data_IF_912033739674
#
_entry.id   IF_912033739674
#
_cell.length_a   1.000
_cell.length_b   1.000
_cell.length_c   1.000
_cell.angle_alpha   90.00
_cell.angle_beta   90.00
_cell.angle_gamma   90.00
#
_symmetry.space_group_name_H-M   'P 1'
#
loop_
_entity.id
_entity.type
_entity.pdbx_description
1 polymer ?
#
# COMPACT_ATOMS: atom_id res chain seq x y z
N UNK A 1 -91.56 -43.35 -59.03
CA UNK A 1 -90.02 -43.03 -58.68
C UNK A 1 -88.55 -43.96 -58.63
N UNK A 2 -87.51 -43.46 -59.27
CA UNK A 2 -86.41 -44.93 -59.37
C UNK A 2 -86.18 -44.58 -58.39
N UNK A 3 -84.78 -45.77 -58.06
CA UNK A 3 -84.14 -46.16 -56.92
C UNK A 3 -83.04 -45.08 -56.98
N UNK A 4 -82.44 -44.41 -58.25
CA UNK A 4 -81.82 -43.22 -58.42
C UNK A 4 -81.98 -41.21 -57.88
N UNK A 5 -83.41 -41.68 -58.02
CA UNK A 5 -83.83 -39.95 -57.30
C UNK A 5 -83.78 -40.60 -55.74
N UNK A 6 -84.01 -41.75 -54.84
CA UNK A 6 -83.87 -41.80 -53.62
C UNK A 6 -82.68 -41.93 -53.03
N UNK A 7 -81.73 -42.76 -53.90
CA UNK A 7 -80.24 -42.48 -53.55
C UNK A 7 -79.51 -41.26 -54.14
N UNK A 8 -80.07 -40.25 -54.82
CA UNK A 8 -79.44 -38.85 -54.77
C UNK A 8 -80.01 -37.91 -53.58
N UNK A 9 -81.07 -38.16 -53.44
CA UNK A 9 -81.81 -37.51 -52.16
C UNK A 9 -80.92 -38.00 -50.79
N UNK A 10 -80.92 -38.84 -50.60
CA UNK A 10 -80.27 -39.29 -50.09
C UNK A 10 -78.76 -39.23 -49.72
N UNK A 11 -77.92 -39.44 -50.52
CA UNK A 11 -76.49 -38.34 -50.98
C UNK A 11 -76.77 -37.20 -50.41
N UNK A 12 -77.20 -36.49 -51.11
CA UNK A 12 -77.46 -34.98 -50.62
C UNK A 12 -78.00 -34.92 -49.52
N UNK A 13 -78.67 -35.43 -48.90
CA UNK A 13 -78.75 -35.78 -46.61
C UNK A 13 -77.38 -36.04 -46.49
N UNK A 14 -77.05 -36.84 -46.90
CA UNK A 14 -75.96 -37.20 -46.14
C UNK A 14 -74.28 -36.30 -46.30
N UNK A 15 -74.25 -35.51 -47.11
CA UNK A 15 -73.30 -34.48 -47.89
C UNK A 15 -73.72 -32.93 -46.93
N UNK A 16 -75.08 -33.29 -46.38
CA UNK A 16 -75.19 -31.78 -45.71
C UNK A 16 -75.17 -31.89 -43.92
N UNK A 17 -75.48 -33.32 -43.79
CA UNK A 17 -74.84 -33.46 -42.58
C UNK A 17 -73.42 -33.46 -42.42
N UNK A 18 -72.53 -33.77 -43.12
CA UNK A 18 -70.88 -34.10 -43.09
C UNK A 18 -70.41 -32.63 -43.51
N UNK A 19 -70.88 -31.77 -43.93
CA UNK A 19 -70.27 -30.31 -44.63
C UNK A 19 -70.24 -30.07 -43.33
N UNK A 20 -70.97 -30.55 -41.90
CA UNK A 20 -71.04 -29.85 -40.96
C UNK A 20 -70.67 -28.09 -40.35
N UNK A 21 -71.53 -27.51 -38.85
CA UNK A 21 -72.02 -26.71 -38.63
C UNK A 21 -71.23 -25.06 -39.06
N UNK A 22 -70.56 -25.20 -39.76
CA UNK A 22 -69.06 -24.24 -39.51
C UNK A 22 -68.62 -23.17 -39.82
N UNK A 23 -69.58 -22.69 -41.10
CA UNK A 23 -69.02 -21.34 -41.99
C UNK A 23 -70.09 -20.74 -42.50
N UNK A 24 -71.00 -19.89 -41.60
CA UNK A 24 -72.20 -18.96 -42.62
C UNK A 24 -73.62 -19.42 -42.47
N UNK A 25 -74.81 -19.62 -42.13
CA UNK A 25 -76.02 -19.83 -42.48
C UNK A 25 -76.22 -19.72 -43.59
N UNK A 26 -75.81 -18.14 -43.57
CA UNK A 26 -76.54 -17.72 -45.39
C UNK A 26 -75.61 -18.09 -46.37
N UNK A 27 -74.66 -19.37 -46.54
CA UNK A 27 -74.14 -19.64 -47.57
C UNK A 27 -75.20 -21.42 -47.97
N UNK A 28 -75.60 -21.70 -47.39
CA UNK A 28 -76.45 -22.89 -46.76
C UNK A 28 -77.99 -22.32 -46.64
N UNK A 29 -78.10 -21.45 -46.32
CA UNK A 29 -79.69 -21.19 -46.57
C UNK A 29 -80.17 -20.44 -48.11
N UNK A 30 -78.98 -20.18 -48.86
CA UNK A 30 -79.11 -19.75 -50.46
C UNK A 30 -78.78 -21.46 -51.11
N UNK A 31 -78.65 -22.29 -50.35
CA UNK A 31 -78.79 -23.78 -51.31
C UNK A 31 -81.05 -24.16 -51.31
N UNK A 32 -81.70 -22.87 -51.29
CA UNK A 32 -82.19 -22.93 -52.72
C UNK A 32 -81.86 -23.12 -53.91
N UNK A 33 -81.95 -24.35 -54.00
CA UNK A 33 -81.62 -24.80 -55.92
C UNK A 33 -82.41 -23.99 -56.53
N UNK A 34 -81.27 -23.43 -57.25
CA UNK A 34 -81.56 -22.61 -58.09
C UNK A 34 -82.59 -22.37 -59.11
N UNK A 35 -84.29 -21.69 -58.61
CA UNK A 35 -85.34 -22.03 -58.97
C UNK A 35 -85.36 -21.73 -60.75
N UNK A 36 -84.65 -21.93 -61.69
CA UNK A 36 -84.70 -21.76 -62.59
C UNK A 36 -85.72 -22.85 -63.31
N UNK A 37 -87.10 -22.56 -62.94
CA UNK A 37 -87.70 -22.96 -64.13
C UNK A 37 -88.55 -22.21 -65.47
N UNK A 38 -87.44 -23.08 -65.75
CA UNK A 38 -87.84 -22.58 -67.49
C UNK A 38 -89.15 -21.94 -67.43
N UNK A 39 -88.79 -21.06 -68.29
CA UNK A 39 -90.48 -20.82 -69.20
C UNK A 39 -91.14 -21.94 -69.50
N UNK A 40 -90.74 -22.84 -70.44
CA UNK A 40 -91.30 -23.99 -71.13
C UNK A 40 -91.72 -24.74 -69.87
N UNK A 41 -91.63 -24.83 -68.65
CA UNK A 41 -92.47 -25.53 -67.92
C UNK A 41 -93.96 -25.09 -67.33
N UNK A 42 -93.72 -23.63 -66.91
CA UNK A 42 -94.68 -22.99 -66.99
C UNK A 42 -95.71 -23.08 -68.08
N UNK A 43 -95.37 -23.17 -69.66
CA UNK A 43 -96.18 -23.11 -70.38
C UNK A 43 -96.45 -24.38 -70.55
N UNK A 44 -95.53 -25.79 -70.12
CA UNK A 44 -96.57 -26.77 -70.04
C UNK A 44 -97.25 -27.32 -69.10
N UNK A 45 -97.19 -26.64 -67.63
CA UNK A 45 -97.99 -26.42 -66.47
C UNK A 45 -99.58 -26.19 -67.35
N UNK A 46 -99.63 -25.17 -67.86
CA UNK A 46 -100.72 -24.11 -68.25
C UNK A 46 -101.18 -25.22 -69.38
N UNK A 47 -100.80 -25.77 -70.07
CA UNK A 47 -101.07 -26.08 -71.09
C UNK A 47 -101.75 -27.48 -70.68
N UNK A 48 -100.85 -28.03 -69.75
CA UNK A 48 -101.94 -29.18 -69.14
C UNK A 48 -103.36 -29.09 -68.47
N UNK A 49 -103.33 -27.69 -67.65
CA UNK A 49 -104.29 -27.72 -67.36
C UNK A 49 -105.36 -27.06 -68.19
N UNK A 50 -105.28 -26.23 -69.13
CA UNK A 50 -106.07 -26.02 -70.66
C UNK A 50 -106.29 -27.09 -71.02
N UNK A 51 -105.56 -27.80 -71.35
CA UNK A 51 -106.08 -29.70 -72.32
C UNK A 51 -107.47 -30.26 -71.30
N UNK A 52 -106.93 -30.24 -70.07
CA UNK A 52 -108.11 -31.12 -68.99
C UNK A 52 -109.23 -30.21 -68.71
N UNK A 53 -109.22 -29.27 -68.66
CA UNK A 53 -110.54 -27.97 -68.93
C UNK A 53 -111.16 -28.31 -69.77
N UNK A 54 -110.56 -28.17 -70.96
CA UNK A 54 -111.02 -28.65 -72.47
C UNK A 54 -111.62 -29.99 -72.38
N UNK A 55 -111.42 -31.22 -71.76
CA UNK A 55 -111.77 -32.35 -72.23
C UNK A 55 -113.16 -32.48 -70.96
N UNK A 56 -112.92 -31.87 -69.85
CA UNK A 56 -113.93 -31.90 -69.27
C UNK A 56 -115.24 -30.86 -69.66
N UNK A 57 -115.25 -29.97 -70.35
CA UNK A 57 -116.22 -29.29 -71.00
C UNK A 57 -116.46 -29.74 -72.12
N UNK A 58 -116.02 -30.48 -73.08
CA UNK A 58 -116.24 -31.15 -74.15
C UNK A 58 -116.88 -32.50 -73.71
N UNK A 59 -116.58 -32.66 -72.54
CA UNK A 59 -117.46 -34.55 -72.24
C UNK A 59 -118.77 -34.06 -71.64
N UNK A 60 -118.94 -32.74 -71.17
CA UNK A 60 -120.44 -32.19 -70.84
C UNK A 60 -121.23 -32.07 -71.82
N UNK A 61 -120.56 -31.10 -72.89
CA UNK A 61 -121.43 -30.75 -74.08
C UNK A 61 -121.21 -32.34 -75.25
N UNK A 62 -120.93 -33.31 -74.99
CA UNK A 62 -121.08 -34.49 -75.80
C UNK A 62 -119.94 -34.58 -77.06
N UNK A 63 -118.95 -33.49 -77.36
CA UNK A 63 -118.26 -33.80 -78.11
C UNK A 63 -116.66 -34.48 -78.48
N UNK A 64 -116.74 -35.85 -78.56
CA UNK A 64 -115.83 -36.92 -78.19
C UNK A 64 -114.65 -36.72 -79.00
N UNK A 65 -114.52 -36.03 -79.94
CA UNK A 65 -113.07 -35.42 -80.89
C UNK A 65 -112.32 -34.10 -80.34
N UNK A 66 -113.28 -33.44 -79.54
CA UNK A 66 -112.58 -32.21 -78.30
C UNK A 66 -112.10 -33.27 -77.18
N UNK A 67 -112.81 -34.58 -76.69
CA UNK A 67 -112.83 -34.93 -75.22
C UNK A 67 -110.94 -35.28 -75.69
N UNK A 68 -111.15 -35.88 -76.66
CA UNK A 68 -109.50 -36.87 -77.20
C UNK A 68 -108.28 -35.71 -77.59
N UNK A 69 -108.82 -34.77 -77.99
CA UNK A 69 -107.69 -33.90 -78.08
C UNK A 69 -106.99 -33.07 -76.99
N UNK A 70 -108.64 -32.48 -75.72
CA UNK A 70 -108.04 -32.38 -74.38
C UNK A 70 -107.34 -33.23 -74.15
N UNK A 71 -107.88 -34.26 -73.59
CA UNK A 71 -106.88 -35.01 -72.80
C UNK A 71 -105.90 -35.51 -73.13
N UNK A 72 -104.69 -35.21 -74.84
CA UNK A 72 -103.65 -35.91 -75.26
C UNK A 72 -102.97 -34.32 -74.83
N UNK A 73 -103.51 -33.46 -75.41
CA UNK A 73 -102.61 -32.04 -74.51
C UNK A 73 -102.63 -31.93 -73.55
N UNK A 74 -103.48 -32.66 -72.12
CA UNK A 74 -103.15 -32.60 -70.59
C UNK A 74 -102.02 -33.47 -70.47
N UNK A 75 -101.96 -34.79 -71.41
CA UNK A 75 -100.97 -36.01 -71.25
C UNK A 75 -99.91 -35.71 -71.33
N UNK A 76 -99.15 -34.92 -72.74
CA UNK A 76 -98.33 -34.63 -73.74
C UNK A 76 -97.43 -33.49 -73.11
N UNK A 77 -98.37 -32.49 -71.97
CA UNK A 77 -97.60 -31.13 -70.84
C UNK A 77 -97.54 -31.47 -70.42
N UNK A 78 -98.38 -32.81 -69.39
CA UNK A 78 -97.81 -33.44 -68.12
C UNK A 78 -96.47 -33.89 -68.00
N UNK A 79 -96.70 -34.99 -69.01
CA UNK A 79 -94.75 -35.84 -69.09
C UNK A 79 -94.09 -34.24 -69.35
N UNK A 80 -94.31 -33.79 -70.23
CA UNK A 80 -92.85 -32.59 -70.50
C UNK A 80 -92.62 -31.71 -69.09
N UNK A 81 -93.83 -31.38 -68.47
CA UNK A 81 -93.76 -30.73 -67.43
C UNK A 81 -92.59 -31.34 -65.84
N UNK A 82 -93.28 -32.63 -66.00
CA UNK A 82 -92.85 -34.13 -64.96
C UNK A 82 -91.35 -34.26 -65.66
N UNK A 83 -91.03 -34.27 -66.99
CA UNK A 83 -89.70 -34.56 -66.90
C UNK A 83 -88.80 -33.28 -66.70
N UNK A 84 -89.04 -32.19 -67.30
CA UNK A 84 -88.42 -30.80 -66.94
C UNK A 84 -88.27 -30.92 -65.18
N UNK A 85 -88.94 -31.30 -64.62
CA UNK A 85 -89.16 -30.96 -63.15
C UNK A 85 -88.09 -32.29 -62.31
N UNK A 86 -87.74 -32.97 -62.90
CA UNK A 86 -87.19 -33.84 -62.92
C UNK A 86 -85.20 -34.11 -63.24
N UNK A 87 -85.39 -32.93 -63.82
CA UNK A 87 -84.02 -32.04 -64.72
C UNK A 87 -83.48 -31.25 -63.55
N UNK A 88 -84.05 -30.62 -62.95
CA UNK A 88 -83.91 -29.58 -61.85
C UNK A 88 -83.34 -30.43 -60.30
N UNK A 89 -83.22 -31.65 -60.62
CA UNK A 89 -82.77 -32.35 -59.43
C UNK A 89 -81.47 -33.09 -59.89
N UNK A 90 -81.29 -33.05 -61.29
CA UNK A 90 -79.88 -33.25 -61.30
C UNK A 90 -79.00 -31.68 -61.60
N UNK A 91 -79.37 -30.62 -61.76
CA UNK A 91 -78.64 -29.07 -61.31
C UNK A 91 -78.28 -29.12 -60.18
N UNK A 92 -79.43 -29.47 -59.00
CA UNK A 92 -78.86 -29.46 -57.40
C UNK A 92 -78.17 -30.44 -57.34
N UNK A 93 -77.39 -31.80 -57.74
CA UNK A 93 -76.38 -32.28 -58.06
C UNK A 93 -75.17 -31.90 -58.41
N UNK A 94 -75.26 -31.09 -59.27
CA UNK A 94 -74.38 -30.50 -59.96
C UNK A 94 -73.58 -29.49 -59.38
N UNK A 95 -74.59 -28.56 -58.44
CA UNK A 95 -74.25 -27.48 -57.30
C UNK A 95 -73.73 -27.88 -56.20
N UNK A 96 -73.87 -29.09 -56.09
CA UNK A 96 -73.19 -29.80 -54.89
C UNK A 96 -71.75 -30.83 -55.10
N UNK A 97 -71.94 -31.54 -56.42
CA UNK A 97 -70.23 -31.82 -56.66
C UNK A 97 -69.08 -30.40 -57.31
N UNK A 98 -69.96 -29.19 -57.21
CA UNK A 98 -69.11 -27.62 -57.16
C UNK A 98 -68.60 -27.59 -55.99
N UNK A 99 -69.67 -27.65 -55.44
CA UNK A 99 -69.40 -27.35 -53.57
C UNK A 99 -68.20 -28.44 -53.46
N UNK A 100 -68.42 -29.65 -53.41
CA UNK A 100 -67.30 -30.45 -53.00
C UNK A 100 -66.19 -30.07 -53.59
N UNK A 101 -65.90 -30.09 -54.63
CA UNK A 101 -64.87 -29.88 -55.45
C UNK A 101 -64.25 -28.50 -55.07
N UNK A 102 -64.74 -27.28 -54.21
CA UNK A 102 -64.45 -26.26 -53.78
C UNK A 102 -63.81 -26.79 -52.59
N UNK A 103 -64.81 -27.59 -51.66
CA UNK A 103 -63.74 -28.04 -50.25
C UNK A 103 -63.04 -28.75 -50.93
N UNK A 104 -62.86 -29.57 -51.49
CA UNK A 104 -61.47 -30.28 -51.55
C UNK A 104 -60.39 -29.61 -51.90
N UNK A 105 -60.45 -28.43 -53.04
CA UNK A 105 -59.51 -27.17 -53.03
C UNK A 105 -58.78 -26.61 -51.98
N UNK A 106 -60.17 -26.25 -51.19
CA UNK A 106 -59.66 -25.57 -49.85
C UNK A 106 -59.11 -26.90 -48.76
N UNK A 107 -59.33 -28.04 -48.93
CA UNK A 107 -58.57 -28.98 -47.86
C UNK A 107 -57.30 -29.25 -48.63
N UNK A 108 -57.14 -29.61 -49.41
CA UNK A 108 -55.94 -29.38 -50.51
C UNK A 108 -54.90 -27.99 -50.41
N UNK A 109 -55.58 -26.85 -49.98
CA UNK A 109 -54.62 -25.86 -49.70
C UNK A 109 -54.36 -25.91 -48.39
N UNK A 110 -54.99 -26.60 -47.33
CA UNK A 110 -54.67 -26.92 -45.68
C UNK A 110 -53.78 -27.51 -45.64
N UNK A 111 -53.44 -28.69 -45.93
CA UNK A 111 -53.02 -29.15 -46.34
C UNK A 111 -51.48 -29.33 -46.34
N UNK A 112 -51.48 -28.52 -47.80
CA UNK A 112 -49.62 -27.73 -48.46
C UNK A 112 -49.35 -26.67 -47.15
N UNK A 113 -50.37 -25.79 -46.67
CA UNK A 113 -50.41 -25.30 -45.67
C UNK A 113 -49.37 -25.94 -44.27
N UNK A 114 -50.13 -26.83 -43.91
CA UNK A 114 -49.75 -27.81 -42.68
C UNK A 114 -47.94 -28.15 -43.34
N UNK A 115 -48.28 -28.11 -44.36
CA UNK A 115 -46.62 -29.24 -44.67
C UNK A 115 -45.75 -28.12 -44.81
N UNK A 116 -45.96 -27.08 -44.86
CA UNK A 116 -44.92 -25.90 -45.09
C UNK A 116 -44.64 -25.52 -43.62
N UNK A 117 -46.09 -24.83 -42.96
CA UNK A 117 -45.86 -25.12 -41.57
C UNK A 117 -44.93 -26.27 -40.59
N UNK A 118 -45.49 -27.43 -41.19
CA UNK A 118 -44.73 -28.53 -40.03
C UNK A 118 -42.64 -28.34 -40.53
N UNK A 119 -42.33 -27.89 -41.87
CA UNK A 119 -41.10 -27.48 -42.42
C UNK A 119 -40.62 -26.59 -41.52
N UNK A 120 -41.66 -25.28 -41.30
CA UNK A 120 -40.80 -24.14 -40.57
C UNK A 120 -40.57 -24.66 -39.24
N UNK A 121 -41.52 -25.72 -38.34
CA UNK A 121 -41.28 -25.61 -37.47
C UNK A 121 -39.85 -26.70 -37.27
N UNK A 122 -40.02 -27.62 -37.80
CA UNK A 122 -38.38 -28.66 -37.99
C UNK A 122 -37.05 -27.52 -38.26
N UNK A 123 -37.06 -26.59 -39.11
CA UNK A 123 -36.20 -25.11 -39.27
C UNK A 123 -36.14 -24.81 -38.01
N UNK A 124 -36.92 -24.39 -37.39
CA UNK A 124 -36.76 -23.40 -36.04
C UNK A 124 -36.15 -24.96 -35.14
N UNK A 125 -36.53 -25.56 -34.95
CA UNK A 125 -36.08 -26.57 -33.73
C UNK A 125 -34.26 -26.98 -33.96
N UNK A 126 -33.97 -27.09 -35.50
CA UNK A 126 -32.67 -27.01 -36.23
C UNK A 126 -32.09 -26.01 -35.45
N UNK A 127 -32.65 -24.36 -35.70
CA UNK A 127 -32.11 -23.49 -35.62
C UNK A 127 -31.70 -23.11 -33.57
N UNK A 128 -32.72 -23.62 -32.90
CA UNK A 128 -32.74 -23.65 -31.34
C UNK A 128 -31.97 -24.89 -31.41
N UNK A 129 -31.52 -26.17 -31.83
CA UNK A 129 -30.50 -26.63 -31.05
C UNK A 129 -29.16 -26.30 -31.55
N UNK A 130 -28.73 -25.48 -32.28
CA UNK A 130 -27.66 -25.17 -32.82
C UNK A 130 -27.00 -23.98 -31.97
N UNK A 131 -28.41 -23.22 -31.20
CA UNK A 131 -27.82 -22.10 -30.16
C UNK A 131 -27.90 -22.23 -29.32
N UNK A 132 -28.40 -23.84 -28.57
CA UNK A 132 -28.08 -24.97 -27.16
C UNK A 132 -26.26 -24.72 -27.42
N UNK A 133 -25.90 -25.39 -28.67
CA UNK A 133 -24.82 -25.99 -28.90
C UNK A 133 -24.00 -24.87 -28.70
N UNK A 134 -24.01 -23.79 -29.41
CA UNK A 134 -23.59 -22.15 -29.40
C UNK A 134 -23.34 -21.98 -27.82
N UNK A 135 -24.37 -21.55 -26.81
CA UNK A 135 -24.80 -21.35 -25.84
C UNK A 135 -23.43 -22.38 -24.83
N UNK A 136 -23.73 -23.48 -25.14
CA UNK A 136 -22.88 -24.51 -24.15
C UNK A 136 -21.03 -24.52 -24.57
N UNK A 137 -20.55 -24.12 -26.00
CA UNK A 137 -19.53 -23.79 -26.36
C UNK A 137 -19.31 -22.69 -25.69
N UNK A 138 -19.48 -21.61 -25.73
CA UNK A 138 -19.79 -19.98 -24.64
C UNK A 138 -19.29 -20.38 -23.66
N UNK A 139 -20.29 -20.86 -22.91
CA UNK A 139 -20.40 -21.63 -21.63
C UNK A 139 -19.00 -22.31 -21.40
N UNK A 140 -18.21 -23.22 -22.07
CA UNK A 140 -17.30 -23.66 -21.58
C UNK A 140 -16.08 -23.04 -21.92
N UNK A 141 -16.35 -22.22 -22.59
CA UNK A 141 -14.99 -20.77 -22.71
C UNK A 141 -15.23 -20.08 -21.77
N UNK A 142 -16.01 -19.76 -21.22
CA UNK A 142 -16.00 -18.84 -20.24
C UNK A 142 -15.56 -19.20 -19.23
N UNK A 143 -16.13 -20.70 -18.83
CA UNK A 143 -15.48 -21.41 -17.49
C UNK A 143 -14.14 -21.66 -17.67
N UNK A 144 -13.09 -21.67 -19.28
CA UNK A 144 -11.96 -21.98 -18.95
C UNK A 144 -11.58 -20.45 -18.60
N UNK A 145 -12.19 -19.35 -19.39
CA UNK A 145 -11.59 -18.10 -18.83
C UNK A 145 -11.36 -17.51 -17.29
N UNK A 146 -12.19 -18.10 -16.85
CA UNK A 146 -12.75 -17.92 -15.34
C UNK A 146 -11.54 -18.59 -14.69
N UNK A 147 -11.09 -19.64 -14.99
CA UNK A 147 -10.41 -21.04 -14.15
C UNK A 147 -8.81 -20.00 -14.61
N UNK A 148 -8.27 -19.73 -16.28
CA UNK A 148 -6.97 -18.45 -16.31
C UNK A 148 -7.14 -17.56 -15.34
N UNK A 149 -7.69 -16.66 -15.25
CA UNK A 149 -8.48 -15.63 -14.65
C UNK A 149 -8.09 -15.94 -12.89
N UNK A 150 -8.36 -16.92 -12.84
CA UNK A 150 -8.45 -17.13 -11.03
C UNK A 150 -7.13 -18.04 -10.61
N UNK A 151 -6.12 -18.25 -11.49
CA UNK A 151 -4.79 -18.91 -11.44
C UNK A 151 -4.10 -18.20 -12.10
N UNK A 152 -4.11 -17.10 -12.54
CA UNK A 152 -3.18 -15.63 -12.44
C UNK A 152 -3.40 -14.78 -11.26
N UNK A 153 -4.30 -14.70 -10.66
CA UNK A 153 -5.02 -13.75 -9.60
C UNK A 153 -4.06 -14.60 -8.11
N UNK A 154 -4.24 -16.00 -7.99
CA UNK A 154 -3.45 -16.99 -7.16
C UNK A 154 -1.80 -16.67 -7.09
N UNK A 155 -1.87 -16.79 -8.56
CA UNK A 155 -0.43 -16.46 -8.68
C UNK A 155 0.20 -14.91 -8.05
N UNK A 156 0.01 -14.05 -8.84
CA UNK A 156 0.05 -12.75 -8.85
C UNK A 156 -0.07 -12.78 -7.01
N UNK A 157 -0.78 -13.42 -6.36
CA UNK A 157 -0.98 -13.07 -4.52
C UNK A 157 -0.16 -14.01 -4.31
N UNK A 158 0.35 -15.03 -4.75
CA UNK A 158 1.37 -15.76 -3.99
C UNK A 158 2.93 -14.76 -4.47
N UNK A 159 3.02 -14.48 -5.57
CA UNK A 159 4.09 -13.81 -5.40
C UNK A 159 4.28 -12.32 -4.98
N UNK A 160 3.05 -12.05 -4.33
CA UNK A 160 3.23 -10.74 -3.40
C UNK A 160 3.27 -11.01 -1.93
N UNK A 161 3.24 -11.98 -1.60
CA UNK A 161 3.26 -12.77 -0.17
C UNK A 161 4.43 -13.09 -0.15
N UNK A 162 5.61 -13.49 -0.97
CA UNK A 162 7.01 -13.48 -1.56
C UNK A 162 7.54 -12.52 -0.96
N UNK A 163 6.96 -11.31 -1.61
CA UNK A 163 7.86 -9.89 -1.90
C UNK A 163 7.48 -9.12 -0.32
N UNK A 164 6.59 -9.48 0.47
CA UNK A 164 5.85 -9.26 1.30
C UNK A 164 6.57 -9.88 2.64
N UNK A 165 6.90 -11.06 2.46
CA UNK A 165 8.00 -11.98 3.16
C UNK A 165 9.41 -11.57 2.97
N UNK A 166 9.94 -11.66 2.22
CA UNK A 166 11.21 -10.56 1.49
C UNK A 166 11.26 -9.16 2.72
N UNK A 167 10.37 -8.17 2.06
CA UNK A 167 10.44 -7.22 2.76
C UNK A 167 10.42 -6.73 4.60
N UNK A 168 9.83 -8.02 4.34
CA UNK A 168 9.44 -8.24 5.95
C UNK A 168 11.07 -8.49 7.43
N UNK A 169 11.40 -9.79 5.66
CA UNK A 169 13.12 -9.83 6.45
C UNK A 169 13.75 -8.86 6.57
N UNK A 170 13.97 -7.85 5.58
CA UNK A 170 14.80 -6.53 5.20
C UNK A 170 14.33 -5.97 6.59
N UNK A 171 13.05 -5.51 6.98
CA UNK A 171 12.98 -4.49 7.80
C UNK A 171 13.43 -5.26 8.54
N UNK A 172 13.15 -6.38 9.60
CA UNK A 172 13.71 -7.22 11.01
C UNK A 172 15.35 -6.94 10.64
N UNK A 173 16.13 -7.15 9.50
CA UNK A 173 17.24 -6.63 9.58
C UNK A 173 18.07 -5.39 10.12
N UNK A 174 17.15 -4.86 9.08
CA UNK A 174 17.36 -2.47 9.58
C UNK A 174 16.93 -2.88 10.98
N UNK A 175 15.89 -3.20 11.32
CA UNK A 175 15.72 -3.42 12.77
C UNK A 175 16.95 -3.66 13.79
N UNK A 176 17.49 -4.72 13.51
CA UNK A 176 19.05 -5.50 14.14
C UNK A 176 20.27 -3.94 13.70
N UNK A 177 20.00 -3.90 12.50
CA UNK A 177 21.24 -2.67 12.53
C UNK A 177 20.85 -1.38 13.07
N UNK A 178 19.80 -1.32 13.58
CA UNK A 178 19.60 0.68 14.33
C UNK A 178 19.82 -0.14 15.71
N UNK A 179 19.71 -0.91 16.17
CA UNK A 179 19.49 -1.64 17.88
C UNK A 179 21.47 -1.52 18.11
N UNK A 180 22.21 -1.89 16.97
CA UNK A 180 23.61 -2.14 16.83
C UNK A 180 23.66 -0.64 17.16
N UNK A 181 23.24 -0.25 16.08
CA UNK A 181 23.89 1.74 16.07
C UNK A 181 23.64 2.24 17.12
N UNK A 182 22.56 2.40 17.90
CA UNK A 182 21.74 2.89 18.95
C UNK A 182 23.12 2.46 20.59
N UNK A 183 23.24 0.76 20.32
CA UNK A 183 24.36 0.42 21.37
C UNK A 183 25.75 1.22 21.22
N UNK A 184 26.16 1.31 20.06
CA UNK A 184 27.43 2.12 19.73
C UNK A 184 27.37 3.45 19.72
N UNK A 185 26.32 3.69 19.64
CA UNK A 185 26.34 5.82 20.04
C UNK A 185 26.45 5.44 21.71
N UNK A 186 25.33 4.75 22.70
CA UNK A 186 25.62 4.68 23.87
C UNK A 186 27.00 4.78 24.22
N UNK A 187 27.72 3.55 23.62
CA UNK A 187 29.18 3.24 23.99
C UNK A 187 30.03 4.27 24.09
N UNK A 188 30.14 5.34 22.85
CA UNK A 188 30.40 6.21 22.05
C UNK A 188 29.82 7.63 23.11
N UNK A 189 29.32 7.80 23.37
CA UNK A 189 28.73 8.61 24.11
C UNK A 189 29.31 8.32 25.80
N UNK A 190 29.19 7.41 26.09
CA UNK A 190 29.76 6.84 27.43
C UNK A 190 32.05 7.18 27.48
N UNK A 191 32.10 7.00 26.62
CA UNK A 191 33.69 7.18 26.17
C UNK A 191 33.69 8.67 26.21
N UNK A 192 33.16 9.29 25.45
CA UNK A 192 33.28 10.73 25.78
C UNK A 192 33.37 11.30 26.65
N UNK A 193 32.45 10.98 27.85
CA UNK A 193 32.47 11.25 28.72
C UNK A 193 33.62 11.41 30.24
N UNK A 194 33.90 9.91 29.61
CA UNK A 194 35.28 8.99 29.91
C UNK A 194 35.83 10.38 30.02
N UNK A 195 36.25 10.56 28.87
CA UNK A 195 37.53 11.41 27.45
C UNK A 195 37.31 12.67 28.46
N UNK A 196 36.14 13.53 28.76
CA UNK A 196 35.63 14.74 29.07
C UNK A 196 36.28 14.71 30.93
N UNK A 197 36.23 14.00 31.64
CA UNK A 197 36.18 13.83 32.95
C UNK A 197 37.98 13.55 33.18
N UNK A 198 38.75 12.93 31.89
CA UNK A 198 40.33 12.84 31.88
C UNK A 198 40.66 13.99 31.61
N UNK A 199 39.85 14.64 30.69
CA UNK A 199 40.41 16.07 30.74
C UNK A 199 40.45 17.35 31.71
N UNK A 200 39.56 17.15 32.02
CA UNK A 200 39.04 17.95 33.23
C UNK A 200 40.26 17.78 34.21
N UNK A 201 40.46 16.46 34.83
CA UNK A 201 41.51 15.71 35.90
C UNK A 201 42.86 16.49 35.34
N UNK A 202 43.48 16.19 34.01
CA UNK A 202 44.26 16.57 33.17
C UNK A 202 44.68 17.95 33.37
N UNK A 203 43.40 18.92 33.32
CA UNK A 203 43.63 20.48 32.82
C UNK A 203 44.06 21.00 34.84
N UNK A 204 43.07 20.44 35.39
CA UNK A 204 43.39 20.77 36.93
C UNK A 204 44.78 20.19 37.66
N UNK A 205 45.08 19.17 37.18
CA UNK A 205 46.81 18.67 37.29
C UNK A 205 47.98 19.32 36.82
N UNK A 206 47.36 19.76 35.50
CA UNK A 206 48.53 20.99 34.91
C UNK A 206 48.20 22.20 35.82
N UNK A 207 47.49 22.34 36.10
CA UNK A 207 47.20 24.07 37.19
C UNK A 207 47.98 23.78 38.19
N UNK A 208 47.99 22.29 39.10
CA UNK A 208 48.72 22.26 40.09
C UNK A 208 50.18 22.14 40.22
N UNK A 209 50.49 21.70 38.92
CA UNK A 209 51.53 21.68 38.46
C UNK A 209 52.66 23.15 38.38
N UNK A 210 52.08 24.04 37.02
CA UNK A 210 52.05 25.39 37.49
C UNK A 210 52.33 26.07 38.51
N UNK A 211 51.16 25.63 39.37
CA UNK A 211 51.72 26.37 40.78
C UNK A 211 52.31 25.59 41.33
N UNK A 212 52.71 24.31 41.36
CA UNK A 212 54.28 23.54 42.29
C UNK A 212 55.51 24.20 41.23
N UNK A 213 55.33 24.12 40.27
CA UNK A 213 56.68 25.20 39.13
C UNK A 213 56.79 26.81 39.68
N UNK A 214 55.97 27.39 40.02
CA UNK A 214 55.81 29.19 40.06
C UNK A 214 56.97 29.15 41.77
N UNK A 215 56.09 28.09 42.63
CA UNK A 215 56.57 27.76 44.19
C UNK A 215 57.95 27.38 44.05
N UNK A 216 58.54 26.25 42.77
CA UNK A 216 60.09 26.27 42.92
C UNK A 216 60.75 27.27 41.76
N UNK A 217 60.01 28.41 41.47
CA UNK A 217 61.03 29.66 40.87
C UNK A 217 61.17 30.32 41.86
N UNK A 218 60.39 30.22 42.89
CA UNK A 218 60.05 31.76 43.51
C UNK A 218 61.49 30.77 44.53
N UNK A 219 61.65 29.55 44.97
CA UNK A 219 62.89 28.92 45.70
C UNK A 219 63.98 28.80 45.23
N UNK A 220 64.02 28.76 44.03
CA UNK A 220 65.50 28.87 43.26
C UNK A 220 66.07 30.56 43.52
N UNK A 221 64.67 31.25 42.85
CA UNK A 221 65.14 32.67 43.26
C UNK A 221 65.74 33.20 44.58
N UNK A 222 65.08 32.71 45.66
CA UNK A 222 65.63 32.79 47.11
C UNK A 222 67.10 32.13 47.86
N UNK A 223 67.49 30.96 46.59
CA UNK A 223 68.53 30.51 46.79
C UNK A 223 69.63 31.28 46.45
N UNK A 224 69.26 31.87 45.04
CA UNK A 224 70.32 32.58 44.03
C UNK A 224 70.57 33.61 45.02
N UNK A 225 69.39 34.41 45.85
CA UNK A 225 69.52 35.61 46.65
C UNK A 225 70.62 35.58 48.11
N UNK A 226 70.29 33.89 48.37
CA UNK A 226 71.16 33.35 49.59
C UNK A 226 72.60 32.87 49.13
N UNK A 227 73.00 32.75 47.80
CA UNK A 227 74.46 32.33 47.06
C UNK A 227 74.60 34.25 46.88
N UNK A 228 73.87 34.97 46.55
CA UNK A 228 74.46 36.53 46.15
C UNK A 228 75.23 36.65 48.01
N UNK A 229 74.19 36.62 48.82
CA UNK A 229 74.83 36.93 50.31
C UNK A 229 75.79 36.26 51.17
N UNK A 230 76.27 35.28 50.45
CA UNK A 230 76.99 34.52 50.94
C UNK A 230 78.69 34.63 50.15
N UNK A 231 78.11 35.06 49.15
CA UNK A 231 79.64 35.15 48.08
C UNK A 231 79.87 37.16 48.91
N UNK A 232 78.97 38.09 48.72
CA UNK A 232 79.19 39.09 50.07
C UNK A 232 79.89 38.65 51.15
N UNK A 233 79.42 37.65 52.02
CA UNK A 233 80.32 37.19 53.19
C UNK A 233 81.69 36.60 52.71
N UNK A 234 82.04 36.02 52.10
CA UNK A 234 83.26 35.51 51.69
C UNK A 234 83.76 36.29 50.97
N UNK A 235 83.27 37.35 50.42
CA UNK A 235 84.12 38.68 49.69
C UNK A 235 84.76 39.78 51.28
N UNK A 236 83.59 39.97 52.11
CA UNK A 236 84.27 40.32 53.27
C UNK A 236 84.99 39.79 54.27
N UNK A 237 84.96 38.83 54.31
CA UNK A 237 85.69 37.71 55.24
C UNK A 237 87.29 37.82 54.00
N UNK A 238 87.22 37.77 52.80
CA UNK A 238 88.41 37.99 52.13
C UNK A 238 89.07 39.50 52.60
N UNK A 239 88.28 40.25 52.74
CA UNK A 239 89.01 41.62 52.75
C UNK A 239 89.44 41.66 54.63
N UNK A 240 88.38 40.95 55.54
CA UNK A 240 89.00 41.28 56.75
C UNK A 240 90.21 40.33 56.86
N UNK A 241 90.65 39.06 55.94
CA UNK A 241 92.24 38.04 55.71
C UNK A 241 93.24 39.09 55.18
N UNK A 242 92.72 40.58 54.49
CA UNK A 242 93.76 41.41 53.56
C UNK A 242 93.88 42.25 54.79
N UNK A 243 92.99 43.15 55.85
CA UNK A 243 93.25 43.89 56.41
C UNK A 243 94.40 43.27 57.61
N UNK A 244 93.60 41.75 58.05
CA UNK A 244 94.72 41.22 59.01
C UNK A 244 96.29 40.82 58.97
N UNK A 245 96.30 41.08 57.39
CA UNK A 245 97.81 41.01 56.64
C UNK A 245 98.25 42.11 56.56
N UNK A 246 97.54 43.27 56.35
CA UNK A 246 98.70 44.47 56.60
C UNK A 246 98.66 44.73 57.85
N UNK A 247 97.79 44.45 59.40
CA UNK A 247 98.23 44.94 60.42
C UNK A 247 99.14 43.70 61.16
N UNK A 248 99.56 42.55 61.03
CA UNK A 248 100.35 41.67 61.42
C UNK A 248 101.97 42.48 60.89
N UNK A 249 102.24 43.02 59.94
CA UNK A 249 103.42 43.65 59.63
C UNK A 249 104.00 45.17 59.79
N UNK A 250 103.23 45.19 61.60
CA UNK A 250 103.03 46.81 61.96
C UNK A 250 103.50 46.55 63.73
N UNK A 251 103.56 45.35 64.00
CA UNK A 251 103.94 44.98 65.60
C UNK A 251 105.38 44.64 65.16
N UNK A 252 106.38 44.83 65.39
CA UNK A 252 107.19 44.18 65.70
C UNK A 252 107.66 44.03 67.48
N UNK A 253 107.74 42.77 67.70
CA UNK A 253 107.59 42.14 68.58
C UNK A 253 109.06 42.47 69.66
N UNK A 254 109.91 42.87 68.73
CA UNK A 254 111.37 43.10 69.20
C UNK A 254 111.22 44.53 69.78
N UNK A 255 110.77 45.78 69.16
CA UNK A 255 110.95 47.16 69.96
C UNK A 255 110.08 46.97 70.90
N UNK A 256 108.95 46.35 71.27
CA UNK A 256 108.53 46.20 72.52
C UNK A 256 109.16 45.70 73.88
N UNK A 257 110.07 44.53 73.42
CA UNK A 257 110.72 43.84 74.40
C UNK A 257 111.93 44.79 74.25
N UNK A 258 112.86 45.90 73.60
CA UNK A 258 113.61 46.73 73.95
C UNK A 258 113.23 47.59 74.74
N UNK A 259 111.88 48.54 74.43
CA UNK A 259 111.54 49.38 75.57
C UNK A 259 111.12 48.95 76.53
N UNK A 260 110.58 47.62 77.03
CA UNK A 260 110.35 47.24 78.46
C UNK A 260 111.98 46.46 78.91
N UNK A 261 112.69 46.34 78.21
CA UNK A 261 114.04 45.96 78.92
C UNK A 261 114.75 47.27 78.89
N UNK A 262 114.57 48.72 78.69
CA UNK A 262 115.00 49.65 78.84
C UNK A 262 114.34 50.08 80.23
N UNK A 263 113.21 50.15 80.14
CA UNK A 263 112.53 50.56 81.38
C UNK A 263 112.69 49.70 82.90
N UNK A 264 113.13 48.89 82.80
CA UNK A 264 113.41 47.96 84.07
C UNK A 264 115.03 48.08 84.09
N UNK A 265 115.64 48.60 83.49
CA UNK A 265 117.27 48.67 83.42
C UNK A 265 117.34 50.12 84.13
N UNK A 266 116.26 51.29 83.87
CA UNK A 266 116.26 52.33 84.41
C UNK A 266 115.93 52.46 86.06
N UNK A 267 114.91 51.22 86.05
CA UNK A 267 114.15 51.20 87.57
C UNK A 267 115.23 50.99 88.51
N UNK A 268 115.88 50.13 87.98
CA UNK A 268 117.34 49.13 88.92
C UNK A 268 118.16 50.24 89.17
N UNK A 269 118.78 51.30 88.74
CA UNK A 269 119.99 52.21 89.15
C UNK A 269 119.67 53.57 89.78
N UNK A 270 118.52 53.31 90.68
CA UNK A 270 117.99 54.62 91.50
C UNK A 270 117.99 54.20 92.80
N UNK A 271 119.05 55.03 93.57
CA UNK A 271 118.91 54.49 95.07
C UNK A 271 118.09 55.50 95.88
N UNK A 272 116.75 54.56 96.80
CA UNK A 272 116.12 55.30 97.66
C UNK A 272 116.31 56.21 98.46
N UNK A 273 115.86 57.22 98.60
CA UNK A 273 116.07 58.07 99.58
C UNK A 273 114.26 59.24 99.52
N UNK A 274 113.55 58.29 100.18
CA UNK A 274 112.68 59.25 101.15
C UNK A 274 111.04 58.87 100.35
N UNK A 275 110.20 59.10 100.83
CA UNK A 275 108.61 58.09 100.67
C UNK A 275 107.68 58.76 99.69
N UNK A 276 108.20 59.85 98.79
CA UNK A 276 107.08 59.75 97.81
C UNK A 276 107.72 59.28 96.64
N UNK A 277 108.89 59.32 96.70
CA UNK A 277 109.13 58.32 95.69
C UNK A 277 108.74 57.14 95.42
N UNK A 278 108.80 56.63 96.63
CA UNK A 278 108.19 55.29 96.72
C UNK A 278 106.80 54.96 95.76
N UNK A 279 106.23 55.68 96.10
CA UNK A 279 105.01 56.08 95.78
C UNK A 279 104.63 56.24 94.21
N UNK A 280 105.72 56.87 93.51
CA UNK A 280 106.09 56.90 92.22
C UNK A 280 106.62 55.30 91.44
N UNK A 281 107.35 54.80 92.16
CA UNK A 281 107.86 53.46 92.05
C UNK A 281 106.55 52.64 91.89
N UNK A 282 105.68 52.93 92.86
CA UNK A 282 104.21 51.68 93.13
C UNK A 282 103.79 51.66 91.74
N UNK A 283 103.46 53.63 91.64
CA UNK A 283 102.58 53.93 90.30
C UNK A 283 103.32 53.24 88.81
N UNK A 284 104.10 52.85 88.82
CA UNK A 284 105.07 52.99 87.49
C UNK A 284 105.00 51.09 87.61
N UNK A 285 104.88 50.41 88.83
CA UNK A 285 104.78 49.21 89.12
C UNK A 285 103.77 48.60 88.76
N UNK A 286 102.35 49.34 88.78
CA UNK A 286 100.78 49.10 88.11
C UNK A 286 100.74 49.38 86.97
N UNK A 287 100.87 50.41 86.32
CA UNK A 287 101.26 50.69 84.82
C UNK A 287 101.79 49.12 83.73
N UNK A 288 102.97 49.05 84.64
CA UNK A 288 103.45 47.71 84.12
C UNK A 288 102.53 46.27 84.16
N UNK A 289 101.72 46.20 85.04
CA UNK A 289 101.13 45.03 85.25
C UNK A 289 99.60 45.28 84.65
N UNK A 290 99.60 46.71 84.72
CA UNK A 290 98.27 46.95 83.57
C UNK A 290 98.70 46.67 82.13
N UNK A 291 100.13 46.86 81.52
CA UNK A 291 100.33 46.63 80.27
C UNK A 291 100.35 45.20 80.10
N UNK A 292 100.93 44.48 80.88
CA UNK A 292 100.70 42.59 81.32
C UNK A 292 99.27 42.69 80.90
N UNK A 293 98.25 43.05 81.73
CA UNK A 293 96.96 42.48 81.53
C UNK A 293 96.83 42.85 80.10
N UNK A 294 96.86 43.74 79.22
CA UNK A 294 96.55 44.39 78.21
C UNK A 294 97.12 43.24 77.20
N UNK A 295 98.08 42.93 77.54
CA UNK A 295 98.81 41.65 76.47
C UNK A 295 98.27 40.07 76.65
N UNK A 296 97.81 39.95 78.10
CA UNK A 296 97.54 38.57 78.23
C UNK A 296 95.73 38.87 77.81
N UNK A 297 94.97 39.87 77.69
CA UNK A 297 94.15 39.91 77.21
C UNK A 297 93.94 39.88 75.84
N UNK A 298 94.73 39.89 74.74
CA UNK A 298 95.15 40.34 73.08
C UNK A 298 95.34 38.30 72.72
N UNK A 299 95.84 38.04 74.01
CA UNK A 299 95.98 36.34 73.83
C UNK A 299 94.77 35.99 73.73
N UNK A 300 93.95 36.06 75.13
CA UNK A 300 92.70 35.40 75.34
C UNK A 300 91.21 35.45 74.01
N UNK A 301 91.23 36.63 73.48
CA UNK A 301 90.78 37.29 72.13
C UNK A 301 91.27 36.11 71.06
N UNK A 302 92.31 35.80 71.34
CA UNK A 302 93.05 35.01 69.95
C UNK A 302 92.27 33.39 70.29
N UNK A 303 92.21 33.30 71.44
CA UNK A 303 91.63 31.62 71.85
C UNK A 303 89.81 31.73 71.52
N UNK A 304 89.13 32.77 71.44
CA UNK A 304 88.11 32.69 71.43
C UNK A 304 87.53 32.40 69.78
N UNK A 305 88.28 33.28 69.25
CA UNK A 305 87.86 33.43 67.33
C UNK A 305 88.17 32.00 66.82
N UNK A 306 89.09 31.41 67.78
CA UNK A 306 89.46 29.62 66.79
C UNK A 306 88.28 28.66 67.52
N UNK A 307 87.48 29.28 68.64
CA UNK A 307 86.21 27.58 68.84
C UNK A 307 85.43 28.17 68.50
N UNK A 308 84.91 29.86 67.77
CA UNK A 308 83.26 30.13 67.35
C UNK A 308 83.21 29.50 65.81
N UNK A 309 84.43 28.99 65.43
CA UNK A 309 84.44 28.19 63.56
C UNK A 309 84.15 27.19 63.07
N UNK A 310 83.26 26.35 64.31
CA UNK A 310 83.18 25.30 64.45
C UNK A 310 82.10 24.83 64.85
N UNK A 311 80.65 25.03 63.67
CA UNK A 311 79.60 24.46 63.98
C UNK A 311 78.22 25.41 62.81
#
# INVERSE_FOLDING_TARGET
>A
MSSIEVAAKEAVKVIKRAIGDDKTEEEVSNYQGRNYKHWSYYLLVTGAIVGAATAIIAAIIGITTLIVAGAALFVCNAIGAYYIARFDTYNDLEDLADILTKKVRQLADHVLNFEKLNQREEELNDQHEEFIEDDKLLNDELIAIRRKFQEAMEEEHEQHLDELEKLAHENDKLCAKLAELEASHDSLETKYEQMLETFKNFTLNTRKFSNKNDAFIASVNKLAQVKKEMRSVVDRMQEIKRQRRSVSHRVDLKQIVRDMEQLVQQLQDRPLINVEEKQEYINNIDLLIDLLKLIAQSFSTKREHLVSGSR
#
